data_IF_774225747912
#
_entry.id   IF_774225747912
#
_cell.length_a   1.000
_cell.length_b   1.000
_cell.length_c   1.000
_cell.angle_alpha   90.00
_cell.angle_beta   90.00
_cell.angle_gamma   90.00
#
_symmetry.space_group_name_H-M   'P 1'
#
loop_
_entity.id
_entity.type
_entity.pdbx_description
1 polymer ?
#
# COMPACT_ATOMS: atom_id res chain seq x y z
N UNK A 1 -31.86 42.44 14.14
CA UNK A 1 -32.00 40.93 14.55
C UNK A 1 -30.57 40.39 14.72
N UNK A 2 -30.67 39.79 15.70
CA UNK A 2 -29.51 39.19 16.12
C UNK A 2 -28.72 38.14 14.94
N UNK A 3 -27.40 38.48 15.22
CA UNK A 3 -26.81 37.64 14.37
C UNK A 3 -26.64 36.46 14.93
N UNK A 4 -26.60 35.10 14.79
CA UNK A 4 -26.48 34.14 14.94
C UNK A 4 -24.74 33.49 15.12
N UNK A 5 -24.71 33.48 15.77
CA UNK A 5 -22.75 33.59 15.40
C UNK A 5 -22.26 31.66 15.95
N UNK A 6 -21.85 31.24 15.07
CA UNK A 6 -21.29 29.86 15.40
C UNK A 6 -20.14 29.26 15.40
N UNK A 7 -19.57 28.05 16.49
CA UNK A 7 -18.50 27.87 16.88
C UNK A 7 -17.82 26.78 15.93
N UNK A 8 -16.93 26.90 15.28
CA UNK A 8 -16.38 25.49 14.48
C UNK A 8 -14.81 25.07 14.73
N UNK A 9 -14.74 24.18 15.02
CA UNK A 9 -13.40 23.38 15.55
C UNK A 9 -12.80 23.72 14.61
N UNK A 10 -11.36 23.64 14.41
CA UNK A 10 -10.45 24.18 13.46
C UNK A 10 -9.72 22.63 13.09
N UNK A 11 -10.03 21.77 13.80
CA UNK A 11 -9.21 20.74 13.81
C UNK A 11 -10.32 19.38 13.11
N UNK A 12 -11.42 20.00 13.31
CA UNK A 12 -12.43 18.54 13.08
C UNK A 12 -13.94 18.88 12.50
N UNK A 13 -13.68 20.19 12.15
CA UNK A 13 -15.10 20.88 11.64
C UNK A 13 -16.29 20.73 12.61
N UNK A 14 -16.69 20.71 13.68
CA UNK A 14 -17.83 20.58 14.17
C UNK A 14 -18.29 21.60 14.54
N UNK A 15 -19.18 21.87 14.52
CA UNK A 15 -20.12 22.98 14.86
C UNK A 15 -20.88 22.95 16.21
N UNK A 16 -21.04 24.13 16.37
CA UNK A 16 -21.45 24.40 17.65
C UNK A 16 -22.49 25.75 18.13
N UNK A 17 -23.29 26.14 18.95
CA UNK A 17 -24.04 27.67 18.63
C UNK A 17 -23.60 28.22 20.16
N UNK A 18 -22.33 27.50 20.86
CA UNK A 18 -21.87 27.82 22.06
C UNK A 18 -20.52 27.50 22.24
N UNK A 19 -19.94 28.60 22.92
CA UNK A 19 -18.04 27.89 23.01
C UNK A 19 -17.98 27.04 23.91
N UNK A 20 -17.03 26.36 23.70
CA UNK A 20 -16.44 25.26 24.61
C UNK A 20 -15.28 25.23 24.73
N UNK A 21 -14.42 24.90 25.77
CA UNK A 21 -12.93 24.87 25.94
C UNK A 21 -12.28 23.34 25.10
N UNK A 22 -13.05 22.39 25.10
CA UNK A 22 -12.47 21.42 24.51
C UNK A 22 -13.75 21.04 23.99
N UNK A 23 -13.46 20.68 22.51
CA UNK A 23 -14.16 20.35 21.13
C UNK A 23 -15.06 18.70 21.63
N UNK A 24 -16.42 18.10 21.66
CA UNK A 24 -16.77 17.27 22.44
C UNK A 24 -16.50 16.06 20.87
N UNK A 25 -16.17 16.51 20.23
CA UNK A 25 -15.80 15.56 19.13
C UNK A 25 -14.40 14.85 18.43
N UNK A 26 -13.87 16.20 18.83
CA UNK A 26 -12.23 15.08 18.70
C UNK A 26 -11.50 15.33 20.31
N UNK A 27 -11.70 16.19 20.89
CA UNK A 27 -11.13 16.14 22.02
C UNK A 27 -10.03 17.53 22.26
N UNK A 28 -9.59 17.95 21.24
CA UNK A 28 -9.00 18.87 20.75
C UNK A 28 -9.55 20.02 22.14
N UNK A 29 -8.38 20.78 22.88
CA UNK A 29 -8.61 21.96 23.17
C UNK A 29 -8.26 23.35 22.35
N UNK A 30 -8.93 24.19 23.31
CA UNK A 30 -9.02 25.65 22.50
C UNK A 30 -9.37 25.74 21.06
N UNK A 31 -9.83 25.10 20.06
CA UNK A 31 -10.15 25.22 18.93
C UNK A 31 -11.31 25.69 18.23
N UNK A 32 -12.05 26.17 19.44
CA UNK A 32 -13.69 26.11 18.38
C UNK A 32 -13.56 27.75 18.45
N UNK A 33 -13.46 27.67 17.12
CA UNK A 33 -13.17 29.49 16.19
C UNK A 33 -14.79 30.24 16.57
N UNK A 34 -15.07 31.66 16.62
CA UNK A 34 -16.59 31.90 16.16
C UNK A 34 -16.31 32.49 14.85
N UNK A 35 -17.33 31.98 14.26
CA UNK A 35 -17.76 32.23 12.94
C UNK A 35 -18.80 32.74 12.98
N UNK A 36 -18.95 34.05 12.11
CA UNK A 36 -20.29 34.76 12.27
C UNK A 36 -20.69 33.90 10.84
N UNK A 37 -22.17 33.45 10.98
CA UNK A 37 -23.54 34.00 9.98
C UNK A 37 -23.34 34.71 9.21
N UNK A 38 -22.65 35.32 8.52
CA UNK A 38 -23.53 35.43 7.16
C UNK A 38 -24.28 35.27 6.75
N UNK A 39 -25.53 36.39 6.17
CA UNK A 39 -26.99 35.51 5.55
C UNK A 39 -26.49 35.23 4.48
N UNK A 40 -26.71 33.45 4.16
CA UNK A 40 -26.74 32.66 2.96
C UNK A 40 -27.15 34.13 1.78
N UNK A 41 -26.56 34.41 1.16
CA UNK A 41 -27.20 34.73 -0.29
C UNK A 41 -27.34 33.33 -0.90
N UNK A 42 -28.66 33.34 -0.66
CA UNK A 42 -28.80 31.65 -1.81
C UNK A 42 -28.22 32.88 -3.04
N UNK A 43 -27.74 31.66 -3.09
CA UNK A 43 -27.01 31.49 -4.85
C UNK A 43 -28.12 30.84 -5.70
N UNK A 44 -28.57 31.30 -6.34
CA UNK A 44 -29.81 31.14 -7.06
C UNK A 44 -28.85 30.17 -8.52
N UNK A 45 -27.84 28.96 -7.80
CA UNK A 45 -27.39 28.43 -8.73
C UNK A 45 -28.79 27.99 -9.63
N UNK A 46 -29.08 28.27 -10.96
CA UNK A 46 -29.76 27.64 -11.69
C UNK A 46 -29.64 25.88 -11.59
N UNK A 47 -30.83 25.45 -10.58
CA UNK A 47 -30.49 23.82 -10.99
C UNK A 47 -31.02 23.34 -12.53
N UNK A 48 -30.22 23.46 -13.15
CA UNK A 48 -30.18 22.32 -14.22
C UNK A 48 -30.14 21.45 -13.78
N UNK A 49 -30.74 21.30 -12.86
CA UNK A 49 -30.47 19.61 -12.57
C UNK A 49 -31.81 18.53 -13.44
N UNK A 50 -30.81 17.85 -14.31
CA UNK A 50 -31.85 16.83 -14.78
C UNK A 50 -32.23 15.44 -14.10
N UNK A 51 -33.40 15.84 -13.15
CA UNK A 51 -33.86 15.02 -12.28
C UNK A 51 -33.69 13.36 -12.92
N UNK A 52 -32.19 12.84 -12.11
CA UNK A 52 -32.31 11.52 -12.89
C UNK A 52 -33.69 10.67 -12.40
N UNK A 53 -34.54 10.34 -13.75
CA UNK A 53 -35.84 9.13 -13.58
C UNK A 53 -34.94 7.76 -13.27
N UNK A 54 -35.51 6.67 -11.96
CA UNK A 54 -35.21 5.58 -11.86
C UNK A 54 -35.25 4.79 -13.22
N UNK A 55 -34.42 3.71 -13.40
CA UNK A 55 -33.82 3.05 -14.02
C UNK A 55 -33.49 1.52 -14.33
N UNK A 56 -34.31 0.63 -14.35
CA UNK A 56 -33.81 -0.67 -14.48
C UNK A 56 -32.62 -0.74 -14.85
N UNK A 57 -31.82 -1.24 -13.77
CA UNK A 57 -30.46 -2.06 -13.86
C UNK A 57 -29.82 -2.54 -15.02
N UNK A 58 -31.27 -3.73 -16.05
CA UNK A 58 -31.11 -3.62 -17.09
C UNK A 58 -30.87 -2.66 -18.21
N UNK A 59 -31.25 -1.90 -18.00
CA UNK A 59 -31.13 -0.57 -19.06
C UNK A 59 -30.05 0.28 -19.00
N UNK A 60 -28.86 0.07 -18.65
CA UNK A 60 -27.84 0.59 -17.93
C UNK A 60 -26.39 -0.44 -19.09
N UNK A 61 -25.72 0.61 -20.17
CA UNK A 61 -25.40 0.02 -20.90
C UNK A 61 -24.20 -0.26 -20.19
N UNK A 62 -23.75 -1.77 -20.91
CA UNK A 62 -22.57 -2.65 -20.47
C UNK A 62 -20.95 -1.19 -21.10
N UNK A 63 -21.09 -0.83 -21.71
CA UNK A 63 -20.24 0.36 -22.15
C UNK A 63 -19.65 1.04 -21.14
N UNK A 64 -21.03 1.63 -20.57
CA UNK A 64 -20.51 2.36 -19.06
C UNK A 64 -19.15 2.04 -18.33
N UNK A 65 -19.64 0.61 -18.14
CA UNK A 65 -18.04 0.05 -17.15
C UNK A 65 -17.45 -0.30 -17.84
N UNK A 66 -16.78 0.16 -18.99
CA UNK A 66 -15.61 0.10 -19.83
C UNK A 66 -14.70 0.36 -19.00
N UNK A 67 -13.32 -0.17 -18.47
CA UNK A 67 -12.14 0.17 -17.88
C UNK A 67 -10.97 1.10 -18.71
N UNK A 68 -10.22 2.30 -18.50
CA UNK A 68 -8.86 2.29 -19.50
C UNK A 68 -7.76 1.86 -18.41
N UNK A 69 -7.00 1.30 -19.50
CA UNK A 69 -6.04 0.93 -19.11
C UNK A 69 -4.72 2.17 -18.85
N UNK A 70 -3.90 2.18 -17.99
CA UNK A 70 -3.19 3.34 -17.72
C UNK A 70 -1.91 2.82 -18.19
N UNK A 71 -1.56 2.11 -19.16
CA UNK A 71 -0.98 1.59 -19.75
C UNK A 71 0.63 1.49 -18.83
N UNK A 72 0.44 0.83 -17.53
CA UNK A 72 1.33 0.53 -16.10
C UNK A 72 0.71 -0.66 -16.06
N UNK A 73 1.52 -1.89 -16.15
CA UNK A 73 0.34 -3.08 -15.92
C UNK A 73 0.13 -3.22 -14.25
N UNK A 74 1.37 -2.90 -13.48
CA UNK A 74 1.34 -3.26 -12.06
C UNK A 74 0.06 -1.88 -11.20
N UNK A 75 0.32 -0.98 -11.98
CA UNK A 75 -0.85 -0.10 -11.95
C UNK A 75 -2.33 -0.16 -12.06
N UNK A 76 -2.98 -0.79 -13.18
CA UNK A 76 -4.02 -1.27 -13.65
C UNK A 76 -4.39 -2.43 -12.62
N UNK A 77 -3.63 -3.53 -12.02
CA UNK A 77 -3.80 -4.59 -11.26
C UNK A 77 -4.09 -4.01 -10.15
N UNK A 78 -3.91 -3.01 -9.41
CA UNK A 78 -4.34 -2.42 -8.10
C UNK A 78 -5.53 -1.81 -8.28
N UNK A 79 -5.38 -1.15 -9.95
CA UNK A 79 -7.05 -0.34 -9.61
C UNK A 79 -8.03 -1.13 -10.18
N UNK A 80 -8.21 -2.78 -10.32
CA UNK A 80 -8.41 -4.33 -10.92
C UNK A 80 -9.10 -4.08 -12.31
N UNK A 81 -8.17 -3.57 -13.19
CA UNK A 81 -7.90 -3.81 -14.53
C UNK A 81 -8.47 -2.52 -15.40
N UNK A 82 -7.79 -1.51 -14.56
CA UNK A 82 -7.66 0.10 -15.28
C UNK A 82 -8.79 0.89 -14.48
N UNK A 83 -9.17 1.95 -14.95
CA UNK A 83 -9.44 3.22 -14.74
C UNK A 83 -10.66 2.92 -14.99
N UNK A 84 -11.90 3.52 -14.20
CA UNK A 84 -13.56 3.25 -14.14
C UNK A 84 -13.69 4.61 -14.59
N UNK A 85 -14.72 5.22 -15.64
CA UNK A 85 -14.89 6.31 -15.93
C UNK A 85 -16.11 6.89 -14.91
N UNK A 86 -15.70 8.36 -14.53
CA UNK A 86 -16.55 8.77 -14.08
C UNK A 86 -16.00 8.69 -12.09
N UNK A 87 -14.70 7.97 -12.14
CA UNK A 87 -14.26 7.42 -10.70
C UNK A 87 -13.45 8.16 -9.89
N UNK A 88 -13.53 8.16 -8.60
CA UNK A 88 -12.08 8.82 -7.53
C UNK A 88 -11.33 8.29 -6.91
N UNK A 89 -9.93 8.07 -7.58
CA UNK A 89 -8.83 7.53 -7.22
C UNK A 89 -7.78 8.32 -6.24
N UNK A 90 -7.92 7.72 -4.98
CA UNK A 90 -6.95 8.34 -3.83
C UNK A 90 -5.52 7.87 -4.11
N UNK A 91 -4.64 8.55 -4.04
CA UNK A 91 -3.25 7.83 -3.90
C UNK A 91 -2.70 8.68 -2.64
N UNK A 92 -2.79 7.50 -1.64
CA UNK A 92 -1.73 8.26 -0.52
C UNK A 92 -0.19 7.59 -0.54
N UNK A 93 0.32 8.52 0.60
CA UNK A 93 1.64 7.83 0.94
C UNK A 93 2.55 9.16 1.34
N UNK A 94 3.68 8.51 1.83
CA UNK A 94 4.85 9.63 2.08
C UNK A 94 5.40 10.66 1.48
N UNK A 95 5.85 12.04 1.85
CA UNK A 95 6.39 13.03 0.74
C UNK A 95 7.65 12.11 0.50
N UNK A 96 7.51 12.01 -1.26
CA UNK A 96 8.71 11.73 -1.53
C UNK A 96 9.05 10.51 -2.20
N UNK A 97 7.96 9.23 -1.64
CA UNK A 97 7.94 8.15 -1.87
C UNK A 97 7.64 7.66 -3.67
N UNK A 98 7.42 8.44 -4.38
CA UNK A 98 6.65 8.49 -6.09
C UNK A 98 5.42 8.54 -6.70
N UNK A 99 4.53 9.12 -5.75
CA UNK A 99 3.13 9.67 -6.21
C UNK A 99 3.43 10.14 -7.41
N UNK A 100 3.58 11.18 -7.22
CA UNK A 100 3.92 12.82 -8.45
C UNK A 100 4.35 11.73 -9.53
N UNK A 101 5.27 11.05 -9.52
CA UNK A 101 6.12 10.19 -10.77
C UNK A 101 5.33 9.19 -11.43
N UNK A 102 4.94 8.48 -10.83
CA UNK A 102 3.86 7.09 -11.48
C UNK A 102 2.37 8.02 -12.25
N UNK A 103 1.84 8.93 -11.09
CA UNK A 103 0.86 9.22 -11.98
C UNK A 103 1.05 10.30 -13.35
N UNK A 104 2.42 11.15 -13.16
CA UNK A 104 2.63 11.87 -14.35
C UNK A 104 3.36 10.85 -15.68
N UNK A 105 3.56 9.75 -15.51
CA UNK A 105 3.80 8.46 -15.96
C UNK A 105 2.15 8.03 -16.65
N UNK A 106 1.27 7.59 -15.62
CA UNK A 106 0.05 7.24 -16.43
C UNK A 106 -0.42 8.18 -17.19
N UNK A 107 -0.54 9.44 -16.44
CA UNK A 107 -1.00 10.63 -17.36
C UNK A 107 -0.61 10.19 -18.68
N UNK A 108 1.06 10.43 -18.91
CA UNK A 108 1.78 10.31 -20.64
C UNK A 108 0.59 9.14 -21.26
N UNK A 109 0.70 8.24 -21.01
CA UNK A 109 -0.36 7.16 -21.34
C UNK A 109 -1.71 7.26 -21.80
N UNK A 110 -2.50 7.62 -20.66
CA UNK A 110 -3.61 8.26 -20.76
C UNK A 110 -4.09 9.33 -21.91
N UNK A 111 -3.24 10.09 -21.83
CA UNK A 111 -3.50 10.85 -22.87
C UNK A 111 -3.58 10.32 -24.07
N UNK A 112 -2.88 9.57 -24.42
CA UNK A 112 -3.54 8.51 -25.74
C UNK A 112 -5.13 7.85 -26.23
N UNK A 113 -5.74 7.87 -24.84
CA UNK A 113 -7.04 7.61 -25.15
C UNK A 113 -8.24 8.12 -24.52
N UNK A 114 -7.93 9.60 -24.13
CA UNK A 114 -8.74 10.51 -24.38
C UNK A 114 -8.07 11.99 -23.57
N UNK A 115 -8.73 13.09 -23.22
CA UNK A 115 -8.04 14.10 -22.95
C UNK A 115 -7.74 14.33 -21.61
N UNK A 116 -6.40 14.65 -20.92
CA UNK A 116 -5.77 14.64 -20.08
C UNK A 116 -5.57 16.32 -19.31
N UNK A 117 -6.17 16.75 -18.39
CA UNK A 117 -5.63 17.57 -17.21
C UNK A 117 -4.66 17.35 -16.04
N UNK A 118 -4.04 17.34 -15.79
CA UNK A 118 -3.09 17.84 -14.90
C UNK A 118 -2.32 19.04 -14.03
N UNK A 119 -3.09 18.97 -13.01
CA UNK A 119 -3.40 20.55 -12.06
C UNK A 119 -2.30 20.25 -11.00
N UNK A 120 -1.58 21.13 -10.85
CA UNK A 120 -0.13 21.14 -9.79
C UNK A 120 -0.53 22.39 -8.76
N UNK A 121 -0.82 22.47 -7.46
CA UNK A 121 -0.64 23.51 -6.76
C UNK A 121 0.46 23.57 -5.72
N UNK A 122 1.60 22.61 -6.18
CA UNK A 122 2.63 22.98 -5.72
C UNK A 122 3.78 23.17 -6.46
N UNK A 123 3.88 22.41 -7.69
CA UNK A 123 5.09 22.92 -8.60
C UNK A 123 4.57 23.75 -10.01
N UNK A 124 5.57 24.30 -9.99
CA UNK A 124 5.40 25.56 -11.23
C UNK A 124 5.80 25.04 -12.53
N UNK A 125 5.08 25.28 -13.13
CA UNK A 125 4.95 25.03 -14.67
C UNK A 125 6.72 24.02 -15.21
N UNK A 126 7.54 24.91 -15.42
CA UNK A 126 9.09 24.56 -15.42
C UNK A 126 9.38 23.36 -14.77
N UNK A 127 8.81 22.94 -13.55
CA UNK A 127 9.06 21.79 -12.41
C UNK A 127 8.47 20.76 -13.01
N UNK A 128 7.12 21.07 -13.75
CA UNK A 128 6.40 19.64 -14.24
C UNK A 128 7.01 19.02 -15.52
N UNK A 129 7.42 20.31 -16.35
CA UNK A 129 8.27 19.95 -17.55
C UNK A 129 9.26 19.14 -17.40
N UNK A 130 10.01 19.87 -16.42
CA UNK A 130 11.49 19.17 -15.96
C UNK A 130 10.74 17.51 -15.13
N UNK A 131 9.89 17.39 -14.73
CA UNK A 131 9.64 15.98 -14.14
C UNK A 131 9.06 15.14 -15.50
N UNK A 132 7.90 15.74 -16.63
CA UNK A 132 7.51 15.04 -17.58
C UNK A 132 8.53 14.34 -18.72
N UNK A 133 9.47 15.63 -18.64
CA UNK A 133 10.97 14.94 -19.76
C UNK A 133 11.55 14.17 -19.13
N UNK A 134 11.86 14.30 -17.54
CA UNK A 134 12.51 13.07 -17.17
C UNK A 134 11.69 11.52 -16.98
N UNK A 135 10.23 11.75 -16.70
CA UNK A 135 9.23 10.51 -17.11
C UNK A 135 9.09 10.34 -18.57
N UNK A 136 9.80 10.65 -19.18
CA UNK A 136 8.91 10.44 -20.46
C UNK A 136 8.03 10.85 -21.36
N UNK A 137 7.27 11.70 -20.55
CA UNK A 137 6.01 12.27 -20.73
C UNK A 137 6.08 13.27 -21.84
N UNK A 138 5.02 13.52 -22.78
CA UNK A 138 5.01 13.64 -24.16
C UNK A 138 4.92 15.27 -24.32
N UNK A 139 5.02 16.35 -24.67
CA UNK A 139 5.05 17.30 -24.30
C UNK A 139 3.82 18.27 -24.65
N UNK A 140 2.95 17.47 -24.90
CA UNK A 140 1.36 18.19 -25.18
C UNK A 140 0.48 17.44 -24.25
N UNK A 141 1.16 17.23 -23.23
CA UNK A 141 0.33 16.83 -21.85
C UNK A 141 -0.69 18.24 -21.07
N UNK A 142 -1.58 18.66 -20.95
CA UNK A 142 -2.48 19.73 -20.71
C UNK A 142 -1.84 19.94 -19.22
N UNK A 143 -1.51 20.78 -18.78
CA UNK A 143 -0.73 20.92 -16.62
C UNK A 143 -1.55 22.44 -16.78
N UNK A 144 -1.71 22.70 -15.78
CA UNK A 144 -2.25 24.25 -15.00
C UNK A 144 -1.87 24.13 -13.72
N UNK A 145 -1.35 25.01 -13.41
CA UNK A 145 -0.70 25.70 -12.26
C UNK A 145 -1.95 26.48 -11.72
N UNK A 146 -2.62 25.78 -10.60
CA UNK A 146 -3.69 26.33 -9.74
C UNK A 146 -4.22 26.12 -8.82
N UNK A 147 -5.03 26.42 -7.58
CA UNK A 147 -5.16 26.19 -6.47
C UNK A 147 -6.59 26.34 -6.09
N UNK A 148 -7.06 27.29 -7.10
CA UNK A 148 -8.74 27.44 -7.17
C UNK A 148 -9.66 26.28 -7.34
N UNK A 149 -10.55 25.74 -6.72
CA UNK A 149 -11.00 24.85 -7.13
C UNK A 149 -12.05 25.70 -8.20
N UNK A 150 -12.71 26.60 -7.61
CA UNK A 150 -13.38 27.30 -9.11
C UNK A 150 -12.93 27.34 -10.63
N UNK A 151 -11.55 27.59 -10.64
CA UNK A 151 -10.72 27.57 -12.09
C UNK A 151 -10.72 26.28 -12.75
N UNK A 152 -10.48 25.12 -12.00
CA UNK A 152 -10.16 24.00 -12.36
C UNK A 152 -11.68 23.32 -12.66
N UNK A 153 -12.97 23.55 -11.91
CA UNK A 153 -13.95 23.41 -12.88
C UNK A 153 -14.77 24.03 -13.94
N UNK A 154 -14.40 25.39 -13.74
CA UNK A 154 -14.21 26.21 -14.99
C UNK A 154 -13.56 25.65 -16.45
N UNK A 155 -11.85 24.82 -16.19
CA UNK A 155 -11.18 24.52 -17.11
C UNK A 155 -11.85 23.17 -17.60
N UNK A 156 -12.54 21.96 -16.95
CA UNK A 156 -12.99 21.07 -16.97
C UNK A 156 -14.24 21.11 -17.68
N UNK A 157 -14.81 22.15 -17.43
CA UNK A 157 -16.04 22.41 -17.79
C UNK A 157 -16.04 22.88 -19.32
N UNK A 158 -14.87 23.69 -19.71
CA UNK A 158 -14.57 23.91 -20.93
C UNK A 158 -13.82 23.11 -22.02
N UNK A 159 -12.84 21.97 -21.13
CA UNK A 159 -12.25 21.14 -21.81
C UNK A 159 -12.77 19.89 -21.73
N UNK A 160 -13.81 19.73 -21.25
CA UNK A 160 -14.32 18.16 -20.64
C UNK A 160 -13.24 17.05 -20.84
N UNK A 161 -12.65 16.84 -19.93
CA UNK A 161 -11.73 16.00 -19.92
C UNK A 161 -12.11 14.18 -19.92
N UNK A 162 -11.21 13.47 -20.25
CA UNK A 162 -11.53 12.15 -20.07
C UNK A 162 -11.06 12.07 -18.49
N UNK A 163 -9.69 12.90 -18.15
CA UNK A 163 -9.17 12.35 -17.29
C UNK A 163 -8.24 13.46 -16.53
N UNK A 164 -8.71 13.73 -15.15
CA UNK A 164 -7.69 14.96 -14.29
C UNK A 164 -7.40 14.65 -13.31
N UNK A 165 -6.16 14.87 -12.66
CA UNK A 165 -5.34 15.03 -11.78
C UNK A 165 -4.74 16.42 -10.90
N UNK A 166 -5.39 15.97 -9.94
CA UNK A 166 -4.73 16.75 -8.78
C UNK A 166 -4.05 16.60 -8.17
N UNK A 167 -2.85 17.39 -8.07
CA UNK A 167 -1.27 17.31 -7.06
C UNK A 167 -0.93 18.67 -6.53
N UNK A 168 -1.19 18.03 -5.20
CA UNK A 168 -1.99 18.02 -4.18
C UNK A 168 -3.00 18.27 -3.56
N UNK A 169 -4.13 17.66 -2.82
CA UNK A 169 -5.52 17.96 -2.80
C UNK A 169 -5.31 19.00 -1.39
N UNK A 170 -4.25 19.03 -0.69
CA UNK A 170 -3.73 19.78 0.37
C UNK A 170 -3.91 21.33 -0.35
N UNK A 171 -3.13 21.47 -1.32
CA UNK A 171 -3.05 22.87 -1.98
C UNK A 171 -4.56 23.30 -2.47
N UNK A 172 -5.64 22.68 -2.73
CA UNK A 172 -6.54 23.36 -3.61
C UNK A 172 -7.81 23.79 -2.50
N UNK A 173 -8.34 24.60 -2.81
CA UNK A 173 -8.69 26.41 -2.14
C UNK A 173 -10.13 26.22 -2.90
N UNK A 174 -11.34 26.18 -1.90
CA UNK A 174 -12.77 26.83 -2.22
C UNK A 174 -12.10 28.41 -1.63
N UNK A 175 -12.28 29.46 -2.20
CA UNK A 175 -12.13 30.85 -2.37
C UNK A 175 -13.31 31.20 -1.05
N UNK A 176 -14.57 30.52 -1.46
CA UNK A 176 -15.61 31.15 -0.49
C UNK A 176 -15.65 30.89 1.20
N UNK A 177 -14.80 29.58 1.13
CA UNK A 177 -14.50 29.47 2.45
C UNK A 177 -12.88 30.17 3.65
N UNK A 178 -13.51 30.55 4.32
CA UNK A 178 -12.50 31.20 5.42
C UNK A 178 -11.09 30.53 5.97
N UNK A 179 -11.34 29.60 5.73
CA UNK A 179 -10.13 28.27 6.38
C UNK A 179 -8.79 28.44 5.54
N UNK A 180 -7.73 28.33 6.06
CA UNK A 180 -6.18 28.08 5.12
C UNK A 180 -6.23 27.04 4.17
N UNK A 181 -5.41 27.09 3.54
CA UNK A 181 -4.97 25.76 2.57
C UNK A 181 -4.76 24.45 3.23
N UNK A 182 -5.12 23.62 3.55
CA UNK A 182 -4.66 21.99 3.88
C UNK A 182 -5.68 21.99 5.26
N UNK A 183 -6.64 22.84 5.60
CA UNK A 183 -7.24 22.30 6.84
C UNK A 183 -8.44 20.95 6.19
N UNK A 184 -9.29 20.66 7.11
CA UNK A 184 -9.72 19.85 6.78
C UNK A 184 -11.49 19.70 6.28
N UNK A 185 -11.54 21.30 6.57
CA UNK A 185 -12.63 21.87 5.87
C UNK A 185 -12.24 21.80 4.41
N UNK A 186 -10.69 22.73 3.65
CA UNK A 186 -10.98 22.46 2.54
C UNK A 186 -10.41 21.65 1.63
N UNK A 187 -10.17 20.65 2.12
CA UNK A 187 -9.41 18.94 1.73
C UNK A 187 -10.81 18.69 1.64
N UNK A 188 -12.12 18.50 2.44
CA UNK A 188 -13.07 18.10 2.04
C UNK A 188 -14.15 18.54 1.34
N UNK A 189 -14.24 20.26 1.07
CA UNK A 189 -15.34 20.37 0.40
C UNK A 189 -14.47 20.27 -1.26
N UNK A 190 -12.79 20.47 -1.53
CA UNK A 190 -12.39 19.96 -2.27
C UNK A 190 -12.61 19.26 -2.88
N UNK A 191 -12.81 17.71 -2.53
CA UNK A 191 -13.14 16.30 -2.74
C UNK A 191 -14.33 16.31 -3.05
N UNK A 192 -15.23 16.61 -2.21
CA UNK A 192 -16.87 16.65 -2.25
C UNK A 192 -16.60 17.54 -3.73
N UNK A 193 -16.16 18.51 -4.40
CA UNK A 193 -16.46 18.84 -5.80
C UNK A 193 -15.87 18.23 -6.42
N UNK A 194 -14.97 17.64 -6.35
CA UNK A 194 -14.13 16.74 -7.12
C UNK A 194 -15.12 15.83 -7.27
N UNK A 195 -15.26 14.93 -6.73
CA UNK A 195 -16.74 13.53 -6.84
C UNK A 195 -17.82 14.03 -7.37
N UNK A 196 -18.00 15.31 -7.17
CA UNK A 196 -19.31 16.26 -8.26
C UNK A 196 -19.12 16.38 -9.43
N UNK A 197 -17.99 16.65 -9.39
CA UNK A 197 -17.52 16.70 -11.09
C UNK A 197 -17.22 15.45 -11.90
N UNK A 198 -16.74 14.35 -11.19
CA UNK A 198 -16.30 12.60 -11.49
C UNK A 198 -17.75 12.22 -12.43
N UNK A 199 -18.63 12.58 -11.29
CA UNK A 199 -20.18 11.85 -11.66
C UNK A 199 -20.82 12.44 -12.28
N UNK A 200 -20.65 13.96 -12.28
CA UNK A 200 -21.47 14.99 -13.61
C UNK A 200 -21.09 14.44 -15.16
N UNK A 201 -19.20 14.67 -15.04
CA UNK A 201 -18.91 14.60 -16.50
C UNK A 201 -18.59 13.42 -16.84
N UNK A 202 -18.47 12.35 -16.22
CA UNK A 202 -18.44 10.89 -16.35
C UNK A 202 -16.31 11.11 -16.31
N UNK A 203 -15.46 12.04 -15.56
CA UNK A 203 -14.30 12.26 -15.83
C UNK A 203 -13.62 11.19 -14.24
N UNK A 204 -12.68 10.49 -15.14
CA UNK A 204 -12.18 9.92 -13.73
C UNK A 204 -10.67 10.73 -13.59
N UNK A 205 -10.75 11.07 -12.07
CA UNK A 205 -10.55 11.89 -11.03
C UNK A 205 -9.34 10.95 -10.42
N UNK A 206 -8.29 11.47 -10.70
CA UNK A 206 -6.92 11.06 -9.80
C UNK A 206 -6.43 12.14 -8.86
N UNK A 207 -6.22 11.71 -7.50
CA UNK A 207 -6.18 12.67 -6.34
C UNK A 207 -5.00 12.26 -5.68
N UNK A 208 -3.57 13.01 -5.55
CA UNK A 208 -2.98 12.80 -4.63
C UNK A 208 -2.82 13.57 -3.05
N UNK A 209 -2.80 12.84 -2.37
CA UNK A 209 -2.79 13.46 -1.06
C UNK A 209 -0.85 12.95 -0.36
N UNK A 210 -0.80 13.81 0.68
CA UNK A 210 0.09 13.30 1.80
C UNK A 210 -0.21 12.56 2.73
N UNK A 211 0.25 11.42 3.60
CA UNK A 211 0.03 11.37 4.65
C UNK A 211 1.14 11.60 5.53
N UNK A 212 0.80 11.65 6.39
CA UNK A 212 1.54 11.95 8.10
C UNK A 212 1.56 10.72 8.89
N UNK A 213 3.20 9.62 9.06
CA UNK A 213 2.95 9.11 10.21
C UNK A 213 2.31 8.85 11.39
N UNK A 214 1.95 9.93 11.77
CA UNK A 214 1.33 11.17 13.35
C UNK A 214 0.10 10.83 13.32
N UNK A 215 -0.70 10.98 12.06
CA UNK A 215 -2.52 11.03 12.53
C UNK A 215 -3.09 12.43 12.57
N UNK A 216 -1.99 13.25 12.93
CA UNK A 216 -2.50 14.61 13.76
C UNK A 216 -2.94 15.65 12.03
N UNK A 217 -2.30 15.86 11.23
CA UNK A 217 -2.90 16.62 10.76
C UNK A 217 -3.76 15.89 9.60
N UNK A 218 -4.95 16.90 9.29
CA UNK A 218 -5.98 16.43 8.23
C UNK A 218 -5.76 15.78 6.88
N UNK A 219 -5.40 14.37 7.31
CA UNK A 219 -4.82 12.98 6.53
C UNK A 219 -5.86 12.49 5.57
N UNK A 220 -5.37 11.40 4.35
CA UNK A 220 -6.23 10.69 3.67
C UNK A 220 -7.06 10.34 4.10
N UNK A 221 -7.35 9.60 5.41
CA UNK A 221 -7.92 9.10 5.98
C UNK A 221 -9.42 9.57 5.96
N UNK A 222 -9.57 10.62 6.18
CA UNK A 222 -10.99 11.34 6.20
C UNK A 222 -11.44 11.17 5.08
N UNK A 223 -10.76 10.76 3.65
CA UNK A 223 -11.07 11.35 2.34
C UNK A 223 -11.51 9.77 1.87
N UNK A 224 -11.22 8.88 2.52
CA UNK A 224 -11.18 7.25 2.11
C UNK A 224 -12.77 6.91 1.82
N UNK A 225 -13.79 7.47 2.58
CA UNK A 225 -14.87 7.54 2.51
C UNK A 225 -15.43 8.43 1.35
N UNK A 226 -15.06 9.31 1.55
CA UNK A 226 -15.66 10.14 0.07
C UNK A 226 -15.40 9.34 -1.74
N UNK A 227 -14.24 8.62 -1.47
CA UNK A 227 -14.02 8.54 -3.03
C UNK A 227 -14.39 7.16 -3.33
N UNK A 228 -13.85 6.65 -4.49
CA UNK A 228 -14.29 5.11 -4.60
C UNK A 228 -12.85 4.58 -4.67
N UNK A 229 -12.02 4.47 -4.79
CA UNK A 229 -10.51 3.57 -4.62
C UNK A 229 -9.51 4.29 -4.11
N UNK A 230 -8.96 3.79 -3.24
CA UNK A 230 -8.12 4.36 -2.19
C UNK A 230 -6.38 3.18 -2.11
N UNK A 231 -5.45 4.00 -2.87
CA UNK A 231 -4.42 3.22 -3.29
C UNK A 231 -3.22 3.97 -1.80
N UNK A 232 -2.54 3.09 -1.61
CA UNK A 232 -1.08 3.71 -0.81
C UNK A 232 -0.23 3.12 -1.21
N UNK A 233 0.98 4.19 -1.16
CA UNK A 233 2.62 4.33 -1.73
C UNK A 233 3.10 3.34 -0.28
N UNK A 234 3.71 2.20 0.16
CA UNK A 234 4.30 1.61 1.21
C UNK A 234 5.89 1.95 0.77
N UNK A 235 6.95 1.94 1.80
CA UNK A 235 8.19 1.51 1.24
C UNK A 235 9.16 2.35 2.08
N UNK A 236 10.48 2.29 2.30
CA UNK A 236 11.69 2.89 2.66
C UNK A 236 11.78 3.83 1.62
N UNK A 237 12.89 4.85 1.80
CA UNK A 237 13.36 5.99 1.11
C UNK A 237 14.73 5.66 1.35
N UNK A 238 15.53 4.37 1.87
CA UNK A 238 16.58 3.46 1.23
C UNK A 238 16.49 2.82 0.10
N UNK A 239 15.75 2.56 0.23
CA UNK A 239 15.02 1.16 -0.89
C UNK A 239 14.38 2.04 -2.41
N UNK A 240 15.33 0.56 -3.42
CA UNK A 240 14.64 1.06 -4.63
C UNK A 240 13.01 0.85 -5.19
N UNK A 241 12.75 -0.12 -3.80
CA UNK A 241 11.16 -1.01 -4.15
C UNK A 241 9.81 0.35 -3.08
N UNK A 242 9.41 -0.25 -4.32
CA UNK A 242 7.95 0.65 -3.74
C UNK A 242 6.50 -0.17 -3.89
N UNK A 243 5.45 -0.14 -2.50
CA UNK A 243 4.60 -1.13 -2.76
C UNK A 243 3.35 0.15 -2.56
N UNK A 244 2.73 -0.42 -4.07
CA UNK A 244 1.54 0.30 -4.17
C UNK A 244 0.26 -0.56 -3.84
N UNK A 245 -0.29 -0.27 -2.65
CA UNK A 245 -1.42 -1.40 -2.03
C UNK A 245 -2.89 -1.03 -1.79
N UNK A 246 -3.95 -1.82 -2.59
CA UNK A 246 -5.13 -0.93 -2.65
C UNK A 246 -5.78 -1.19 -1.27
N UNK A 247 -6.36 0.10 -0.37
CA UNK A 247 -6.75 -0.37 0.84
C UNK A 247 -8.73 0.01 0.68
N UNK A 248 -8.80 0.77 -0.10
CA UNK A 248 -10.50 0.51 -0.69
C UNK A 248 -10.46 0.58 -2.34
N UNK A 249 -11.44 -0.21 -2.81
CA UNK A 249 -12.00 -0.21 -4.47
C UNK A 249 -13.22 -0.78 -4.43
N UNK A 250 -14.13 -0.11 -4.70
CA UNK A 250 -15.45 -0.25 -5.39
C UNK A 250 -15.67 -1.15 -6.44
N UNK A 251 -14.21 -0.94 -7.25
CA UNK A 251 -15.07 -1.24 -8.24
C UNK A 251 -13.81 -2.82 -8.83
N UNK A 252 -13.08 -3.26 -7.57
CA UNK A 252 -12.10 -4.49 -7.72
C UNK A 252 -11.80 -4.80 -5.90
N UNK A 253 -10.53 -5.94 -6.29
CA UNK A 253 -10.17 -6.56 -4.91
C UNK A 253 -9.36 -5.31 -4.10
N UNK A 254 -9.51 -5.46 -3.12
CA UNK A 254 -8.20 -4.80 -2.40
C UNK A 254 -7.18 -5.73 -1.95
N UNK A 255 -7.40 -6.49 -2.60
CA UNK A 255 -6.08 -7.68 -1.81
C UNK A 255 -4.85 -8.08 -2.86
N UNK A 256 -5.04 -6.73 -4.00
CA UNK A 256 -4.19 -6.79 -4.92
C UNK A 256 -2.94 -5.70 -4.48
N UNK A 257 -1.25 -5.88 -4.68
CA UNK A 257 -0.45 -4.85 -4.64
C UNK A 257 0.60 -4.56 -6.09
N UNK A 258 0.44 -3.51 -6.22
CA UNK A 258 2.01 -3.20 -7.32
C UNK A 258 2.99 -3.17 -6.74
N UNK A 259 3.75 -3.35 -7.67
CA UNK A 259 5.11 -3.46 -6.85
C UNK A 259 6.65 -2.71 -8.16
N UNK A 260 6.89 -1.69 -7.59
CA UNK A 260 7.75 -0.72 -8.47
C UNK A 260 8.82 -0.66 -7.96
N UNK A 261 10.21 -0.42 -9.14
CA UNK A 261 11.02 0.16 -8.41
C UNK A 261 11.44 1.54 -8.90
N UNK A 262 11.54 2.34 -8.25
CA UNK A 262 12.25 3.99 -8.08
C UNK A 262 13.94 4.11 -9.42
N UNK A 263 13.29 4.61 -10.31
CA UNK A 263 14.57 4.68 -11.12
C UNK A 263 14.86 6.17 -11.55
N UNK A 264 16.12 6.36 -12.43
CA UNK A 264 16.24 7.79 -12.84
C UNK A 264 15.63 8.57 -13.76
N UNK A 265 14.55 7.94 -14.00
CA UNK A 265 14.17 8.24 -15.45
C UNK A 265 12.57 8.01 -15.07
N UNK A 266 11.88 7.56 -14.09
CA UNK A 266 10.93 7.71 -13.46
C UNK A 266 10.52 6.16 -12.15
N UNK A 267 9.35 5.89 -12.20
CA UNK A 267 9.10 4.76 -11.87
C UNK A 267 9.23 3.99 -12.58
N UNK A 268 9.54 2.29 -12.56
CA UNK A 268 9.55 1.24 -13.03
C UNK A 268 8.20 -0.11 -12.55
N UNK A 269 7.62 -0.78 -13.11
CA UNK A 269 7.05 -1.94 -12.68
C UNK A 269 7.78 -2.96 -12.80
N UNK A 270 7.96 -4.40 -11.59
CA UNK A 270 8.21 -5.10 -11.34
C UNK A 270 7.85 -6.11 -11.63
N UNK A 271 7.62 -7.12 -12.52
CA UNK A 271 7.10 -7.93 -13.24
C UNK A 271 7.55 -9.35 -12.40
N UNK A 272 8.55 -9.46 -11.97
CA UNK A 272 8.75 -10.80 -11.23
C UNK A 272 9.64 -10.17 -10.20
N UNK A 273 9.29 -9.94 -9.51
CA UNK A 273 9.17 -9.90 -7.84
C UNK A 273 10.11 -10.89 -7.21
N UNK A 274 9.83 -12.29 -7.40
CA UNK A 274 10.30 -12.80 -6.46
C UNK A 274 11.90 -13.22 -6.39
N UNK A 275 12.67 -12.46 -7.42
CA UNK A 275 14.46 -12.62 -7.26
C UNK A 275 14.64 -11.18 -6.82
N UNK A 276 13.81 -10.41 -6.29
CA UNK A 276 14.35 -9.29 -5.53
C UNK A 276 14.31 -9.54 -4.09
N UNK A 277 13.89 -10.27 -3.69
CA UNK A 277 14.06 -10.39 -1.95
C UNK A 277 14.79 -12.09 -1.49
N UNK A 278 15.70 -12.31 -2.91
CA UNK A 278 16.28 -13.59 -2.61
C UNK A 278 17.42 -13.54 -3.33
N UNK A 279 18.89 -13.72 -1.99
CA UNK A 279 19.94 -13.53 -2.86
C UNK A 279 21.29 -14.34 -3.21
N UNK A 280 20.28 -15.80 -3.51
CA UNK A 280 20.73 -16.98 -3.49
C UNK A 280 20.83 -18.28 -2.56
N UNK A 281 20.36 -17.51 -1.08
CA UNK A 281 19.82 -18.84 -0.21
C UNK A 281 20.44 -20.27 0.25
N UNK A 282 21.50 -20.71 0.25
CA UNK A 282 22.46 -21.66 0.47
C UNK A 282 23.09 -21.62 1.63
N UNK A 283 23.08 -20.40 2.32
CA UNK A 283 23.84 -20.26 3.97
C UNK A 283 23.69 -20.41 4.62
N UNK A 284 24.30 -20.53 5.71
CA UNK A 284 24.02 -20.92 7.14
C UNK A 284 23.06 -20.06 7.70
N UNK A 285 21.73 -20.57 7.95
CA UNK A 285 21.29 -19.23 8.70
C UNK A 285 20.11 -18.74 7.56
N UNK A 286 20.08 -19.19 6.37
CA UNK A 286 19.19 -18.58 5.75
C UNK A 286 18.23 -19.60 5.19
N UNK A 287 16.63 -19.07 5.02
CA UNK A 287 15.66 -19.98 4.91
C UNK A 287 14.89 -18.80 3.96
N UNK A 288 14.47 -19.48 2.05
CA UNK A 288 13.64 -18.76 1.92
C UNK A 288 12.00 -19.42 1.76
N UNK A 289 11.07 -18.06 2.06
CA UNK A 289 9.76 -18.72 2.34
C UNK A 289 8.91 -18.03 1.34
N UNK A 290 7.93 -18.38 0.85
CA UNK A 290 6.43 -17.76 0.43
C UNK A 290 5.98 -16.83 0.92
N UNK A 291 5.52 -15.43 1.40
CA UNK A 291 4.45 -14.94 1.57
C UNK A 291 3.23 -14.63 1.06
N UNK A 292 2.35 -14.43 1.23
CA UNK A 292 1.56 -13.79 0.90
C UNK A 292 0.99 -12.04 1.01
N UNK A 293 1.36 -11.61 0.23
CA UNK A 293 0.81 -10.30 0.11
C UNK A 293 -0.47 -10.08 -0.44
N UNK A 294 -1.48 -9.72 -0.13
CA UNK A 294 -3.20 -10.00 -0.99
C UNK A 294 -3.30 -10.91 -1.85
N UNK A 295 -3.34 -11.17 -2.57
CA UNK A 295 -3.68 -12.08 -3.27
C UNK A 295 -2.05 -12.79 -4.13
N UNK A 296 -0.81 -12.00 -3.98
CA UNK A 296 0.33 -12.07 -4.82
C UNK A 296 1.13 -13.25 -4.09
N UNK A 297 1.75 -14.55 -4.20
CA UNK A 297 2.50 -14.94 -3.45
C UNK A 297 4.19 -14.23 -3.53
N UNK A 298 4.48 -13.94 -3.05
CA UNK A 298 6.10 -13.65 -3.01
C UNK A 298 7.36 -14.01 -2.00
N UNK A 299 8.52 -14.74 -2.50
CA UNK A 299 9.53 -15.13 -2.15
C UNK A 299 10.22 -13.92 -1.47
N UNK A 300 10.98 -14.68 -0.15
CA UNK A 300 11.08 -13.38 0.65
C UNK A 300 12.25 -14.45 1.47
N UNK A 301 13.64 -14.10 1.56
CA UNK A 301 14.58 -15.03 2.32
C UNK A 301 14.81 -14.08 3.06
N UNK A 302 14.89 -15.09 4.40
CA UNK A 302 14.73 -14.88 5.84
C UNK A 302 16.28 -15.11 6.25
N UNK A 303 17.14 -14.23 6.43
CA UNK A 303 18.92 -14.56 7.48
C UNK A 303 18.88 -14.28 8.76
N UNK A 304 19.75 -15.54 9.54
CA UNK A 304 19.48 -15.47 10.93
C UNK A 304 20.76 -15.62 11.67
N UNK A 305 21.53 -14.76 12.46
CA UNK A 305 22.59 -14.73 12.69
C UNK A 305 22.48 -15.25 14.06
N UNK A 306 23.93 -16.02 15.10
CA UNK A 306 23.49 -15.90 16.59
C UNK A 306 25.31 -16.12 16.71
N UNK A 307 24.91 -15.76 18.16
CA UNK A 307 26.59 -15.57 18.67
C UNK A 307 26.27 -15.55 20.27
N UNK A 308 27.30 -15.77 20.86
CA UNK A 308 27.24 -16.23 22.26
C UNK A 308 27.25 -14.64 22.93
N UNK A 309 26.18 -14.81 23.66
CA UNK A 309 25.99 -13.17 24.80
C UNK A 309 27.08 -13.18 25.18
N UNK A 310 27.45 -11.81 25.24
CA UNK A 310 28.45 -11.23 26.29
C UNK A 310 27.80 -10.97 27.43
N UNK A 311 26.32 -10.64 27.39
CA UNK A 311 25.44 -9.81 28.80
C UNK A 311 24.46 -11.12 29.21
N UNK A 312 24.25 -10.71 29.96
CA UNK A 312 23.36 -11.13 31.40
C UNK A 312 21.98 -11.52 30.54
N UNK A 313 21.75 -10.47 29.51
CA UNK A 313 20.38 -10.62 28.72
C UNK A 313 20.38 -10.54 27.57
N UNK A 314 20.46 -11.87 26.94
CA UNK A 314 20.66 -11.86 25.38
C UNK A 314 20.08 -11.11 24.52
N UNK A 315 20.40 -10.50 23.30
CA UNK A 315 19.88 -9.57 22.54
C UNK A 315 18.92 -10.33 21.56
N UNK A 316 17.92 -9.59 21.42
CA UNK A 316 16.84 -10.24 20.61
C UNK A 316 16.37 -9.20 18.74
N UNK A 317 16.71 -9.18 17.99
CA UNK A 317 16.19 -8.10 16.84
C UNK A 317 16.14 -8.68 15.73
N UNK A 318 15.12 -7.77 15.24
CA UNK A 318 14.52 -8.58 14.02
C UNK A 318 14.18 -7.24 12.99
N UNK A 319 14.32 -7.58 12.23
CA UNK A 319 14.36 -6.66 11.10
C UNK A 319 13.26 -6.93 9.63
N UNK A 320 12.36 -6.31 9.51
CA UNK A 320 11.57 -7.06 8.28
C UNK A 320 10.38 -8.27 9.19
N UNK A 321 10.24 -7.93 10.29
CA UNK A 321 9.69 -8.95 10.95
C UNK A 321 9.17 -8.38 12.84
N UNK A 322 8.24 -8.90 13.31
CA UNK A 322 7.53 -8.44 14.70
C UNK A 322 8.54 -9.29 15.65
N UNK A 323 9.18 -8.43 16.58
CA UNK A 323 10.14 -8.60 17.40
C UNK A 323 9.83 -9.59 18.71
N UNK A 324 7.94 -9.46 18.88
CA UNK A 324 7.33 -10.56 19.61
C UNK A 324 7.03 -11.86 19.02
N UNK A 325 7.10 -12.20 18.18
CA UNK A 325 6.62 -13.07 17.28
C UNK A 325 7.72 -13.72 17.18
N UNK A 326 9.23 -13.09 17.36
CA UNK A 326 10.56 -13.15 16.67
C UNK A 326 10.65 -14.69 18.45
N UNK A 327 10.71 -13.51 19.53
CA UNK A 327 10.64 -14.35 20.72
C UNK A 327 9.62 -15.29 21.07
N UNK A 328 8.65 -15.51 20.66
CA UNK A 328 7.53 -16.43 20.92
C UNK A 328 8.49 -17.71 20.06
N UNK A 329 8.88 -17.48 18.82
CA UNK A 329 9.12 -18.76 17.72
C UNK A 329 10.52 -19.02 19.04
N UNK A 330 11.25 -18.36 19.56
CA UNK A 330 12.43 -18.63 19.78
C UNK A 330 12.35 -19.59 21.07
N UNK A 331 11.22 -19.34 22.21
CA UNK A 331 10.73 -19.83 23.42
C UNK A 331 10.07 -21.20 23.06
N UNK A 332 9.46 -21.45 21.97
CA UNK A 332 9.32 -22.67 21.29
C UNK A 332 10.65 -23.31 20.44
N UNK A 333 11.17 -22.82 19.84
CA UNK A 333 12.83 -23.76 19.47
C UNK A 333 13.28 -23.81 21.22
N UNK A 334 13.34 -23.45 21.92
CA UNK A 334 13.93 -23.99 23.13
C UNK A 334 13.62 -24.95 23.96
N UNK A 335 11.69 -24.65 24.00
CA UNK A 335 11.19 -25.47 24.63
C UNK A 335 10.30 -27.04 23.85
N UNK A 336 10.35 -26.77 22.61
CA UNK A 336 9.86 -27.99 21.92
C UNK A 336 10.84 -28.35 21.05
N UNK A 337 11.98 -27.39 20.45
CA UNK A 337 12.77 -28.04 19.21
C UNK A 337 13.70 -28.65 20.12
N UNK A 338 14.19 -28.18 21.47
CA UNK A 338 15.44 -28.35 22.16
C UNK A 338 16.18 -28.15 22.10
N UNK A 339 16.50 -26.80 21.20
CA UNK A 339 17.45 -26.09 20.55
C UNK A 339 18.01 -25.04 21.93
N UNK A 340 18.98 -25.09 22.57
CA UNK A 340 19.45 -23.60 23.69
C UNK A 340 19.69 -22.27 22.92
N UNK A 341 18.91 -21.60 22.91
CA UNK A 341 18.78 -20.04 22.28
C UNK A 341 18.95 -19.03 23.40
N UNK A 342 18.50 -19.24 24.89
CA UNK A 342 18.23 -18.20 25.91
C UNK A 342 19.74 -17.74 26.49
N UNK A 343 20.95 -18.44 25.93
CA UNK A 343 22.45 -18.20 26.01
C UNK A 343 23.15 -17.18 25.25
N UNK A 344 22.22 -16.62 24.04
CA UNK A 344 22.60 -16.75 22.31
C UNK A 344 22.13 -15.26 21.83
N UNK A 345 22.61 -14.13 21.62
CA UNK A 345 22.23 -13.22 20.52
C UNK A 345 21.89 -13.41 19.40
N UNK A 346 20.59 -13.19 18.90
CA UNK A 346 19.58 -13.54 18.02
C UNK A 346 19.40 -12.12 17.33
N UNK A 347 19.68 -11.97 15.68
CA UNK A 347 19.61 -11.46 14.93
C UNK A 347 18.79 -11.89 13.70
N UNK A 348 17.90 -11.56 13.15
CA UNK A 348 17.18 -11.97 12.34
C UNK A 348 16.70 -10.66 11.40
N UNK A 349 16.46 -10.96 10.16
CA UNK A 349 16.32 -10.09 9.55
C UNK A 349 15.86 -10.66 7.72
N UNK A 350 15.03 -9.81 7.39
CA UNK A 350 13.90 -10.32 5.80
C UNK A 350 14.51 -9.20 4.85
N UNK A 351 15.30 -10.05 3.59
CA UNK A 351 16.09 -9.23 2.81
C UNK A 351 15.08 -8.66 1.48
N UNK A 352 15.62 -7.24 1.21
CA UNK A 352 15.10 -6.15 0.75
C UNK A 352 14.38 -5.30 1.65
N UNK A 353 14.26 -5.33 2.52
CA UNK A 353 13.40 -3.92 3.75
C UNK A 353 12.35 -4.44 3.26
N UNK A 354 11.78 -5.74 3.05
CA UNK A 354 9.87 -6.24 3.06
C UNK A 354 9.65 -6.67 4.79
N UNK A 355 8.55 -5.89 4.72
CA UNK A 355 7.82 -6.46 6.08
C UNK A 355 7.27 -7.68 5.94
N UNK A 356 7.41 -8.79 6.87
CA UNK A 356 6.41 -10.09 7.27
C UNK A 356 5.70 -9.99 7.89
N UNK A 357 4.18 -9.97 7.39
CA UNK A 357 3.49 -9.93 8.71
C UNK A 357 2.11 -11.58 8.26
N UNK A 358 2.70 -11.95 7.48
CA UNK A 358 2.44 -13.62 7.27
C UNK A 358 2.89 -14.51 7.96
N UNK A 359 2.01 -15.26 8.95
CA UNK A 359 2.38 -16.25 9.73
C UNK A 359 3.48 -17.40 9.06
N UNK A 360 3.06 -17.89 7.81
CA UNK A 360 3.25 -18.87 6.54
C UNK A 360 5.15 -18.41 7.00
N UNK A 361 5.27 -17.69 7.20
CA UNK A 361 7.12 -17.43 6.85
C UNK A 361 7.79 -18.02 8.44
N UNK A 362 6.92 -18.46 9.86
CA UNK A 362 7.59 -18.85 10.94
C UNK A 362 8.26 -20.27 11.04
N UNK A 363 7.57 -20.64 9.82
CA UNK A 363 8.83 -22.47 9.95
C UNK A 363 10.30 -21.93 9.57
N UNK A 364 10.00 -20.65 8.29
CA UNK A 364 11.58 -20.51 7.61
C UNK A 364 12.10 -19.85 8.74
N UNK A 365 11.62 -18.90 9.64
CA UNK A 365 12.29 -17.81 10.61
C UNK A 365 12.94 -19.00 11.77
N UNK A 366 12.12 -20.10 12.01
CA UNK A 366 12.73 -20.93 12.59
C UNK A 366 14.01 -21.76 12.42
N UNK A 367 13.69 -22.49 10.96
CA UNK A 367 14.54 -23.07 10.05
C UNK A 367 16.06 -22.70 9.97
N UNK A 368 15.78 -20.96 9.76
CA UNK A 368 16.96 -20.16 9.48
C UNK A 368 18.11 -19.85 11.11
N UNK A 369 17.12 -19.89 11.93
CA UNK A 369 17.73 -20.13 13.34
C UNK A 369 18.04 -21.23 13.45
N UNK A 370 17.69 -22.08 13.42
CA UNK A 370 17.89 -23.76 13.87
C UNK A 370 19.44 -24.02 13.04
N UNK A 371 19.51 -23.57 11.50
CA UNK A 371 20.77 -23.92 10.77
C UNK A 371 21.91 -22.97 11.23
N UNK A 372 21.67 -21.98 11.82
CA UNK A 372 22.52 -21.23 12.83
C UNK A 372 23.13 -21.68 13.49
N UNK A 373 22.11 -22.20 14.15
CA UNK A 373 22.22 -23.32 15.66
C UNK A 373 23.16 -24.42 15.29
N UNK A 374 22.88 -25.39 14.47
CA UNK A 374 23.26 -26.49 14.11
C UNK A 374 24.32 -26.19 13.24
N UNK A 375 24.69 -25.19 12.56
CA UNK A 375 25.72 -24.57 11.25
C UNK A 375 25.58 -25.41 10.25
N UNK A 376 24.48 -25.90 9.90
CA UNK A 376 23.68 -26.49 8.80
C UNK A 376 22.93 -25.81 8.09
N UNK A 377 23.27 -25.34 6.62
CA UNK A 377 22.45 -25.15 5.67
C UNK A 377 21.42 -25.76 5.33
N UNK A 378 19.92 -25.15 4.75
CA UNK A 378 19.09 -26.01 3.78
C UNK A 378 19.49 -26.33 2.77
N UNK A 379 19.11 -27.23 2.09
CA UNK A 379 19.64 -28.10 0.77
C UNK A 379 19.04 -27.01 -0.19
N UNK A 380 19.91 -26.98 -1.36
CA UNK A 380 19.53 -25.73 -2.66
C UNK A 380 17.92 -25.89 -3.16
N UNK A 381 17.67 -24.47 -3.86
CA UNK A 381 16.49 -25.15 -4.12
C UNK A 381 15.39 -25.20 -2.99
N UNK A 382 15.40 -25.09 -1.61
CA UNK A 382 14.51 -25.07 -0.84
C UNK A 382 13.53 -23.99 -0.41
N UNK A 383 12.13 -23.99 -0.59
CA UNK A 383 11.44 -23.20 0.39
C UNK A 383 10.68 -23.76 1.29
N UNK A 384 10.31 -22.83 2.18
CA UNK A 384 9.65 -23.34 3.56
C UNK A 384 8.23 -22.45 3.98
N UNK A 385 7.45 -23.22 4.06
CA UNK A 385 6.17 -22.90 4.39
C UNK A 385 5.55 -23.20 5.86
N UNK A 386 5.20 -22.20 6.76
CA UNK A 386 4.40 -23.15 7.73
C UNK A 386 4.06 -21.94 8.88
N UNK A 387 3.16 -21.94 9.80
CA UNK A 387 2.92 -21.88 11.13
C UNK A 387 2.99 -22.34 12.18
N UNK A 388 3.97 -21.83 13.17
CA UNK A 388 4.26 -22.50 13.81
C UNK A 388 3.28 -22.40 15.47
N UNK A 389 2.53 -23.69 15.99
CA UNK A 389 2.22 -23.07 17.08
C UNK A 389 2.44 -23.49 17.75
N UNK A 390 2.45 -23.03 19.74
CA UNK A 390 3.30 -23.03 21.01
C UNK A 390 3.45 -24.21 21.57
N UNK A 391 2.52 -25.39 20.85
CA UNK A 391 3.16 -26.53 21.15
C UNK A 391 4.07 -27.27 20.32
N UNK A 392 4.59 -26.46 19.31
CA UNK A 392 5.64 -26.75 18.43
C UNK A 392 4.95 -27.73 16.95
N UNK A 393 3.75 -28.04 16.93
CA UNK A 393 3.04 -28.20 15.71
C UNK A 393 3.17 -27.21 14.58
N UNK A 394 3.56 -27.39 13.23
CA UNK A 394 3.16 -27.25 12.44
C UNK A 394 1.87 -27.26 11.35
N UNK A 395 1.37 -25.62 11.63
CA UNK A 395 -0.27 -25.77 11.29
C UNK A 395 -0.54 -25.26 9.57
N UNK A 396 -1.24 -26.06 8.75
CA UNK A 396 -1.53 -24.97 7.68
C UNK A 396 -1.54 -23.86 7.43
N UNK A 397 -1.40 -23.08 6.45
CA UNK A 397 -1.53 -21.66 5.91
C UNK A 397 -2.42 -21.73 4.99
N UNK A 398 -2.94 -20.06 4.53
CA UNK A 398 -3.93 -20.16 3.70
C UNK A 398 -2.91 -20.18 2.26
N UNK A 399 -3.94 -20.49 1.25
CA UNK A 399 -3.49 -20.47 -0.19
C UNK A 399 -1.93 -21.58 -0.16
N UNK A 400 -1.91 -22.35 0.27
CA UNK A 400 -0.79 -22.95 0.61
C UNK A 400 -0.45 -23.40 -0.58
N UNK A 401 -1.13 -23.99 -2.01
CA UNK A 401 -1.30 -23.96 -3.09
C UNK A 401 -0.54 -23.33 -3.86
N UNK A 402 -1.01 -22.20 -3.94
CA UNK A 402 -0.67 -20.82 -4.65
C UNK A 402 0.61 -21.01 -4.16
N UNK A 403 1.03 -20.70 -3.27
CA UNK A 403 2.62 -20.92 -2.62
C UNK A 403 3.52 -21.45 -2.77
N UNK A 404 3.28 -22.64 -3.37
CA UNK A 404 4.03 -24.11 -3.94
C UNK A 404 4.42 -23.68 -5.12
N UNK A 405 2.58 -23.62 -5.86
CA UNK A 405 2.93 -23.54 -7.54
C UNK A 405 3.95 -22.27 -7.78
N UNK A 406 3.63 -21.52 -7.37
CA UNK A 406 4.77 -20.15 -7.52
C UNK A 406 6.06 -20.61 -7.11
N UNK A 407 6.62 -20.90 -6.29
CA UNK A 407 7.99 -21.45 -5.93
C UNK A 407 8.47 -23.00 -7.03
N UNK A 408 7.50 -23.52 -7.39
CA UNK A 408 7.61 -24.28 -8.53
C UNK A 408 7.90 -23.35 -9.98
N UNK A 409 6.99 -22.49 -10.26
CA UNK A 409 7.31 -21.99 -11.31
C UNK A 409 8.57 -20.83 -11.63
N UNK A 410 9.00 -20.80 -10.30
CA UNK A 410 10.49 -20.12 -9.92
C UNK A 410 11.76 -20.57 -10.41
N UNK A 411 11.48 -22.13 -10.36
CA UNK A 411 12.49 -22.90 -10.02
C UNK A 411 13.03 -23.52 -8.68
N UNK A 412 12.44 -23.49 -7.71
CA UNK A 412 12.45 -23.99 -6.33
C UNK A 412 12.18 -25.82 -6.86
N UNK A 413 12.96 -26.54 -6.02
CA UNK A 413 12.68 -27.40 -6.98
C UNK A 413 11.99 -28.89 -4.88
N UNK A 414 12.40 -27.96 -3.86
CA UNK A 414 11.88 -28.67 -2.66
C UNK A 414 10.90 -27.90 -2.25
N UNK A 415 10.25 -28.44 -0.95
CA UNK A 415 9.47 -27.68 -0.48
C UNK A 415 8.81 -28.31 0.56
N UNK A 416 9.07 -27.87 2.29
CA UNK A 416 9.14 -28.10 3.70
C UNK A 416 7.55 -27.23 3.95
N UNK A 417 6.34 -28.06 4.33
CA UNK A 417 5.36 -27.87 4.32
C UNK A 417 4.39 -28.71 5.55
N UNK A 418 3.41 -27.75 6.03
CA UNK A 418 2.83 -28.57 7.17
C UNK A 418 1.98 -29.74 6.18
N UNK A 419 1.76 -30.89 6.92
CA UNK A 419 1.40 -31.75 6.61
C UNK A 419 -0.33 -31.30 6.32
N UNK A 420 -0.74 -31.81 4.98
CA UNK A 420 -2.15 -31.87 5.28
C UNK A 420 -2.66 -33.33 4.16
N UNK A 421 -4.09 -34.17 5.14
CA UNK A 421 -4.15 -35.08 4.54
C UNK A 421 -4.75 -35.41 2.68
N UNK A 422 -5.09 -33.98 2.31
CA UNK A 422 -5.56 -34.35 1.40
C UNK A 422 -4.49 -33.80 0.16
N UNK A 423 -3.86 -32.90 0.49
CA UNK A 423 -2.76 -32.20 -0.71
C UNK A 423 -1.47 -33.37 -1.02
N UNK A 424 -1.82 -34.01 -2.02
CA UNK A 424 -0.45 -35.28 -2.04
C UNK A 424 -0.15 -35.12 -3.49
N UNK A 425 0.29 -33.75 -4.50
CA UNK A 425 1.18 -33.94 -5.63
C UNK A 425 1.18 -32.38 -5.68
N UNK A 426 1.92 -32.00 -6.09
CA UNK A 426 2.20 -30.75 -6.84
C UNK A 426 3.41 -30.58 -8.16
N UNK A 427 3.20 -30.14 -8.95
CA UNK A 427 3.84 -30.49 -10.22
C UNK A 427 4.64 -29.54 -10.62
N UNK A 428 6.36 -30.13 -10.40
CA UNK A 428 7.75 -29.78 -10.40
C UNK A 428 8.49 -29.43 -9.20
N UNK A 429 7.84 -29.83 -8.44
CA UNK A 429 8.60 -29.33 -7.02
C UNK A 429 8.21 -30.63 -6.12
N UNK A 430 9.28 -31.28 -5.50
CA UNK A 430 9.38 -32.90 -4.21
C UNK A 430 8.30 -31.76 -2.79
N UNK A 431 7.45 -32.42 -2.42
CA UNK A 431 7.26 -31.66 -1.28
C UNK A 431 7.29 -32.49 0.14
N UNK A 432 7.92 -31.76 1.09
CA UNK A 432 8.48 -32.40 2.24
C UNK A 432 7.20 -32.13 3.51
N UNK A 433 6.55 -32.76 3.54
CA UNK A 433 5.46 -32.92 4.64
C UNK A 433 5.66 -32.94 6.02
N UNK A 434 5.60 -31.86 6.88
CA UNK A 434 6.03 -31.52 8.10
C UNK A 434 4.81 -31.62 9.61
N UNK A 435 5.04 -32.54 10.61
CA UNK A 435 4.01 -32.11 11.06
C UNK A 435 4.28 -31.69 12.44
N UNK A 436 5.66 -31.68 12.87
CA UNK A 436 6.52 -31.02 14.28
C UNK A 436 7.65 -30.65 13.48
N UNK A 437 7.89 -29.29 14.36
CA UNK A 437 9.21 -28.79 14.28
C UNK A 437 10.64 -29.56 14.71
N UNK A 438 10.41 -31.13 15.21
CA UNK A 438 11.83 -31.86 15.08
C UNK A 438 11.74 -32.54 13.66
N UNK A 439 10.72 -32.57 13.37
CA UNK A 439 10.69 -33.60 12.21
C UNK A 439 11.26 -32.18 10.90
N UNK A 440 11.55 -31.30 11.07
CA UNK A 440 11.61 -30.51 10.30
C UNK A 440 13.34 -30.33 10.32
N UNK A 441 13.56 -30.20 11.51
CA UNK A 441 15.00 -30.01 11.68
C UNK A 441 16.02 -31.27 10.80
N UNK A 442 15.37 -32.35 10.53
CA UNK A 442 16.28 -33.52 9.84
C UNK A 442 15.83 -33.24 8.21
N UNK A 443 15.47 -32.03 7.91
CA UNK A 443 15.53 -31.67 6.74
C UNK A 443 16.41 -30.68 6.27
N UNK A 444 17.37 -30.59 7.29
CA UNK A 444 18.69 -29.46 7.30
C UNK A 444 19.80 -30.57 6.51
N UNK A 445 20.41 -29.78 5.92
CA UNK A 445 21.49 -30.28 5.29
C UNK A 445 22.83 -30.36 6.09
N UNK A 446 23.65 -31.13 5.62
CA UNK A 446 25.07 -31.30 6.23
C UNK A 446 26.21 -30.53 6.00
N UNK A 447 26.47 -29.90 7.21
CA UNK A 447 27.76 -29.54 7.19
C UNK A 447 28.65 -29.21 6.20
N UNK A 448 28.67 -28.31 5.12
CA UNK A 448 30.04 -28.11 4.77
C UNK A 448 31.31 -28.28 5.45
N UNK A 449 32.17 -29.48 4.82
CA UNK A 449 33.34 -29.77 5.77
C UNK A 449 34.71 -28.90 5.10
N UNK A 450 34.22 -27.81 4.27
CA UNK A 450 35.31 -26.92 3.48
C UNK A 450 35.09 -25.29 4.11
N UNK A 451 34.38 -25.01 4.92
CA UNK A 451 33.74 -23.57 5.43
C UNK A 451 34.33 -23.56 6.82
N UNK A 452 36.06 -23.92 6.99
CA UNK A 452 36.59 -23.63 8.40
C UNK A 452 37.79 -22.53 7.71
#
# INVERSE_FOLDING_TARGET
MKEKTKFVCGECGYETVKWMGCCPMCGSWNTLVEVSAAPEKRSTHSAGGTSSRAVTLGSVSENDTVRVTTGIGEFDRVLGGGVVAGSTVLIGGDPGIGKSTLIMQAAGNLKKTGGVIYVSGEESKAQLKLRAVRCGVDSELLIMTETSMDAVENEVDRLKPRFLIIDSIQTMMNRELNNAAGSVTQIREATTALTRIAKQNGCAIFIIGHVTKEGALAGPRMLEHMVDTVLYFEGDRHDSLRLLRAVKNRFGSTNEIGIFEMCRDGMKEVENPAGLFVSGGNDIGCAVTCIMEGNRPILVEIQSLLSTSAFANARRMAAGMDTNRLMLLLAVLERRGGLRVSDKDVYTNAVGGIRIDDRGADLAITLAVAGSVFDRPLPEGTVVIGEIGLTGEIRPVDRLYNRVAECARLGYRRAIVPFIPSLKNFDGIEVHFVKYLRDAFLLLGEADANSR
#
